data_IF_812734487136
#
_entry.id   IF_812734487136
#
_cell.length_a   1.000
_cell.length_b   1.000
_cell.length_c   1.000
_cell.angle_alpha   90.00
_cell.angle_beta   90.00
_cell.angle_gamma   90.00
#
_symmetry.space_group_name_H-M   'P 1'
#
loop_
_entity.id
_entity.type
_entity.pdbx_description
1 polymer ?
#
# COMPACT_ATOMS: atom_id res chain seq x y z
N UNK A 1 19.62 -5.28 5.77
CA UNK A 1 19.51 -5.60 4.63
C UNK A 1 19.86 -4.87 3.58
N UNK A 2 20.13 -5.40 2.31
CA UNK A 2 20.26 -4.65 1.34
C UNK A 2 19.43 -5.56 -0.20
N UNK A 3 18.79 -6.00 0.35
CA UNK A 3 17.72 -6.78 -0.60
C UNK A 3 16.39 -7.40 -0.37
N UNK A 4 15.51 -7.26 -1.36
CA UNK A 4 14.03 -7.48 -1.62
C UNK A 4 13.88 -8.92 -0.90
N UNK A 5 13.10 -9.64 -0.05
CA UNK A 5 12.33 -10.78 0.22
C UNK A 5 11.28 -11.20 -0.60
N UNK A 6 10.17 -9.65 -0.64
CA UNK A 6 8.90 -10.15 -1.16
C UNK A 6 9.28 -10.75 -2.75
N UNK A 7 8.19 -12.03 -3.09
CA UNK A 7 8.19 -12.54 -4.29
C UNK A 7 7.45 -11.73 -5.61
N UNK A 8 8.17 -10.70 -5.40
CA UNK A 8 7.48 -9.64 -6.55
C UNK A 8 8.61 -9.11 -7.23
N UNK A 9 8.01 -8.94 -8.94
CA UNK A 9 8.95 -8.29 -9.64
C UNK A 9 8.95 -7.27 -10.47
N UNK A 10 9.35 -6.25 -10.84
CA UNK A 10 8.99 -4.72 -11.41
C UNK A 10 8.27 -5.76 -12.92
N UNK A 11 7.36 -4.96 -13.04
CA UNK A 11 6.43 -5.63 -14.46
C UNK A 11 5.77 -6.69 -14.57
N UNK A 12 5.84 -7.16 -13.86
CA UNK A 12 4.92 -8.71 -13.53
C UNK A 12 3.65 -8.34 -13.22
N UNK A 13 2.85 -8.84 -13.90
CA UNK A 13 1.21 -9.06 -14.09
C UNK A 13 0.65 -10.12 -12.66
N UNK A 14 -0.13 -9.53 -11.48
CA UNK A 14 -0.66 -9.86 -11.07
C UNK A 14 -2.22 -10.12 -12.04
N UNK A 15 -2.89 -11.38 -11.38
CA UNK A 15 -4.41 -11.84 -11.59
C UNK A 15 -4.82 -11.15 -10.89
N UNK A 16 -5.36 -10.10 -10.73
CA UNK A 16 -6.62 -9.62 -9.40
C UNK A 16 -8.09 -10.18 -10.07
N UNK A 17 -8.71 -9.99 -8.84
CA UNK A 17 -10.86 -10.26 -9.56
C UNK A 17 -11.12 -9.22 -10.08
N UNK A 18 -10.79 -8.38 -10.09
CA UNK A 18 -11.36 -6.79 -10.71
C UNK A 18 -10.81 -6.43 -11.85
N UNK A 19 -9.60 -7.04 -11.86
CA UNK A 19 -8.47 -6.32 -12.90
C UNK A 19 -6.97 -6.72 -12.88
N UNK A 20 -6.00 -6.88 -13.86
CA UNK A 20 -5.12 -7.34 -13.64
C UNK A 20 -4.20 -5.96 -13.38
N UNK A 21 -2.95 -6.58 -12.36
CA UNK A 21 -2.50 -5.60 -12.00
C UNK A 21 -1.09 -5.68 -12.15
N UNK A 22 -0.61 -4.40 -12.13
CA UNK A 22 1.06 -4.41 -12.49
C UNK A 22 1.84 -3.86 -11.68
N UNK A 23 3.38 -4.69 -10.87
CA UNK A 23 4.14 -4.15 -10.52
C UNK A 23 4.98 -2.91 -10.74
N UNK A 24 5.01 -1.76 -10.66
CA UNK A 24 5.71 -0.73 -11.46
C UNK A 24 6.92 -0.08 -10.37
N UNK A 25 6.64 0.05 -9.10
CA UNK A 25 7.66 0.05 -8.08
C UNK A 25 8.19 -0.92 -6.83
N UNK A 26 9.89 -0.51 -6.53
CA UNK A 26 9.51 -0.96 -5.00
C UNK A 26 10.66 0.08 -4.06
N UNK A 27 10.25 0.23 -3.01
CA UNK A 27 11.32 0.97 -1.55
C UNK A 27 11.67 -0.11 -0.62
N UNK A 28 12.67 0.04 -0.47
CA UNK A 28 13.34 -0.63 0.81
C UNK A 28 13.39 0.33 1.64
N UNK A 29 12.65 -0.07 2.89
CA UNK A 29 13.07 1.14 4.28
C UNK A 29 13.94 0.28 4.96
N UNK A 30 14.26 1.10 6.05
CA UNK A 30 14.96 0.54 7.21
C UNK A 30 14.50 1.43 8.46
N UNK A 31 14.59 1.49 9.60
CA UNK A 31 14.38 2.14 10.83
C UNK A 31 15.31 1.74 12.03
N UNK A 32 15.78 2.43 13.07
CA UNK A 32 16.35 1.89 14.04
C UNK A 32 15.21 1.83 14.99
N UNK A 33 15.13 1.02 15.88
CA UNK A 33 14.06 1.05 17.03
C UNK A 33 14.99 1.31 18.04
N UNK A 34 15.00 2.31 18.87
CA UNK A 34 15.85 2.75 20.51
C UNK A 34 15.59 1.63 21.26
N UNK A 35 13.86 0.94 21.43
CA UNK A 35 13.74 -0.07 22.88
C UNK A 35 14.38 -1.72 22.43
N UNK A 36 14.51 -1.99 21.30
CA UNK A 36 14.78 -3.25 20.45
C UNK A 36 16.61 -2.97 20.49
N UNK A 37 17.00 -1.89 20.23
CA UNK A 37 18.05 -1.81 19.69
C UNK A 37 18.67 -2.63 18.55
N UNK A 38 17.68 -2.74 17.66
CA UNK A 38 17.78 -3.06 16.16
C UNK A 38 17.59 -2.58 14.87
N UNK A 39 17.71 -2.23 13.74
CA UNK A 39 17.34 -1.78 12.55
C UNK A 39 15.75 -3.01 12.22
N UNK A 40 14.78 -1.97 11.93
CA UNK A 40 13.56 -2.64 11.17
C UNK A 40 13.74 -2.46 9.78
N UNK A 41 13.04 -3.55 9.13
CA UNK A 41 13.36 -3.26 7.10
C UNK A 41 11.92 -3.87 6.48
N UNK A 42 11.38 -3.25 5.77
CA UNK A 42 9.97 -3.34 5.35
C UNK A 42 10.20 -2.91 3.58
N UNK A 43 9.37 -3.54 2.52
CA UNK A 43 9.42 -3.01 1.66
C UNK A 43 8.09 -2.56 1.39
N UNK A 44 8.10 -1.44 0.08
CA UNK A 44 6.59 -1.02 -0.31
C UNK A 44 7.01 -1.09 -1.58
N UNK A 45 5.89 -1.80 -2.03
CA UNK A 45 5.70 -2.30 -3.63
C UNK A 45 4.59 -1.70 -4.07
N UNK A 46 4.83 -0.97 -5.31
CA UNK A 46 3.61 -0.24 -5.96
C UNK A 46 3.14 -1.10 -7.08
N UNK A 47 1.70 -1.00 -6.83
CA UNK A 47 1.57 -2.17 -8.07
C UNK A 47 -0.08 -1.11 -8.67
N UNK A 48 0.02 -0.82 -9.91
CA UNK A 48 -1.18 -0.46 -11.01
C UNK A 48 -2.22 -0.88 -11.80
N UNK A 49 -3.03 -0.50 -11.27
CA UNK A 49 -4.40 -1.68 -12.21
C UNK A 49 -4.92 -0.55 -13.00
N UNK A 50 -6.04 -1.18 -13.81
CA UNK A 50 -6.85 -0.14 -14.70
C UNK A 50 -7.64 0.40 -14.24
N UNK A 51 -7.93 1.91 -14.58
CA UNK A 51 -8.67 2.46 -13.92
C UNK A 51 -8.47 2.93 -12.57
N UNK A 52 -7.50 3.34 -12.35
CA UNK A 52 -6.77 4.20 -11.29
C UNK A 52 -6.54 3.26 -9.93
N UNK A 53 -6.69 2.32 -10.51
CA UNK A 53 -6.89 1.11 -9.20
C UNK A 53 -5.16 0.84 -8.65
N UNK A 54 -4.46 1.95 -7.95
CA UNK A 54 -3.18 1.99 -7.87
C UNK A 54 -3.25 1.31 -6.18
N UNK A 55 -2.54 0.39 -6.02
CA UNK A 55 -2.58 -0.29 -4.57
C UNK A 55 -0.65 -0.60 -4.08
N UNK A 56 -0.71 0.12 -2.82
CA UNK A 56 0.54 -0.72 -2.82
C UNK A 56 0.63 -1.60 -1.51
N UNK A 57 2.01 -2.66 -1.23
CA UNK A 57 1.79 -3.90 -0.94
C UNK A 57 2.74 -3.57 0.26
N UNK A 58 2.99 -3.51 1.51
CA UNK A 58 4.29 -3.84 2.48
C UNK A 58 4.40 -4.82 2.89
N UNK A 59 5.67 -5.21 3.20
CA UNK A 59 6.67 -6.51 2.98
C UNK A 59 7.20 -6.40 4.49
N UNK A 60 7.25 -6.89 5.22
CA UNK A 60 7.55 -7.00 7.20
C UNK A 60 8.61 -8.07 7.16
N UNK A 61 9.87 -7.87 6.86
CA UNK A 61 10.91 -8.41 7.40
C UNK A 61 11.15 -9.06 8.87
N UNK A 62 10.10 -8.12 9.82
CA UNK A 62 10.89 -8.74 10.96
C UNK A 62 9.84 -10.19 11.64
N UNK A 63 8.89 -10.57 11.07
CA UNK A 63 7.74 -11.63 10.92
C UNK A 63 8.08 -12.55 9.67
N UNK A 64 8.29 -11.79 8.65
CA UNK A 64 8.64 -12.56 7.65
C UNK A 64 7.32 -13.29 7.05
N UNK A 65 6.09 -12.96 7.44
CA UNK A 65 5.00 -13.66 7.02
C UNK A 65 3.85 -12.48 6.97
N UNK A 66 3.82 -11.16 7.49
CA UNK A 66 2.95 -10.38 7.42
C UNK A 66 3.34 -9.41 6.24
N UNK A 67 2.18 -9.82 5.37
CA UNK A 67 2.19 -8.65 4.11
C UNK A 67 0.64 -7.97 4.26
N UNK A 68 0.77 -6.59 3.83
CA UNK A 68 -0.18 -6.00 4.46
C UNK A 68 -0.78 -5.28 3.04
N UNK A 69 -2.02 -5.13 2.26
CA UNK A 69 -2.51 -4.41 1.24
C UNK A 69 -3.15 -3.31 1.55
N UNK A 70 -2.69 -2.15 0.85
CA UNK A 70 -3.32 -0.78 0.55
C UNK A 70 -3.98 -0.35 -0.32
N UNK A 71 -5.30 -0.11 -0.36
CA UNK A 71 -6.15 0.24 -1.65
C UNK A 71 -6.51 2.01 -1.35
N UNK A 72 -6.11 2.65 -2.37
CA UNK A 72 -6.80 4.13 -2.40
C UNK A 72 -7.86 4.03 -2.21
N UNK A 73 -8.05 5.16 -0.71
CA UNK A 73 -9.91 5.45 0.03
C UNK A 73 -10.16 6.31 -1.39
N UNK A 74 -11.60 5.99 -1.96
CA UNK A 74 -12.16 6.76 -2.72
C UNK A 74 -13.56 7.72 -1.91
N UNK A 75 -12.99 8.91 -1.92
CA UNK A 75 -13.51 9.96 -1.16
C UNK A 75 -15.01 10.16 -2.39
N UNK A 76 -16.54 10.57 -1.39
CA UNK A 76 -17.47 10.84 -2.06
C UNK A 76 -17.38 12.15 -2.73
N UNK A 77 -16.68 13.07 -2.26
CA UNK A 77 -16.13 14.24 -3.03
C UNK A 77 -14.74 14.64 -2.81
N UNK A 78 -14.33 14.73 -4.15
CA UNK A 78 -13.31 15.31 -4.57
C UNK A 78 -12.59 16.46 -3.42
N UNK A 79 -11.37 16.68 -2.95
CA UNK A 79 -10.66 17.42 -2.14
C UNK A 79 -9.55 17.97 -2.70
N UNK A 80 -9.86 19.66 -3.26
CA UNK A 80 -8.80 20.32 -3.82
C UNK A 80 -8.02 20.74 -2.93
N UNK A 81 -6.60 20.12 -3.01
CA UNK A 81 -5.56 20.47 -2.34
C UNK A 81 -5.27 22.22 -2.21
N UNK A 82 -5.50 22.68 -3.34
CA UNK A 82 -4.90 23.93 -3.41
C UNK A 82 -5.72 25.14 -2.53
N UNK A 83 -7.00 24.25 -2.17
CA UNK A 83 -7.85 25.36 -1.24
C UNK A 83 -7.56 24.96 0.43
N UNK A 84 -7.04 24.26 0.63
CA UNK A 84 -6.50 23.69 1.97
C UNK A 84 -6.30 24.59 2.65
N UNK A 85 -6.49 25.31 3.96
CA UNK A 85 -5.42 25.96 4.54
C UNK A 85 -5.08 25.48 5.94
N UNK A 86 -4.25 26.17 6.32
CA UNK A 86 -3.03 25.13 7.52
C UNK A 86 -4.44 25.32 9.06
N UNK A 87 -3.96 23.96 9.60
CA UNK A 87 -5.25 23.72 10.33
C UNK A 87 -6.64 23.81 10.35
N UNK A 88 -7.12 23.43 9.18
CA UNK A 88 -8.29 23.54 8.83
C UNK A 88 -8.68 21.46 8.79
N UNK A 89 -9.68 21.60 9.68
CA UNK A 89 -10.35 20.27 9.83
C UNK A 89 -11.58 20.35 8.85
N UNK A 90 -11.62 18.67 8.45
CA UNK A 90 -12.61 18.04 7.49
C UNK A 90 -13.47 16.60 8.05
N UNK A 91 -14.66 16.67 7.49
CA UNK A 91 -15.44 15.20 7.40
C UNK A 91 -15.26 14.93 5.89
N UNK A 92 -14.62 13.53 6.11
CA UNK A 92 -14.46 13.14 4.72
C UNK A 92 -15.85 11.88 4.96
N UNK A 93 -16.38 11.44 3.67
CA UNK A 93 -17.11 10.43 3.79
C UNK A 93 -16.57 9.39 2.47
N UNK A 94 -16.91 8.18 2.82
CA UNK A 94 -16.35 7.11 2.39
C UNK A 94 -17.12 5.98 1.13
N UNK A 95 -17.41 6.44 0.22
CA UNK A 95 -18.28 4.78 -0.54
C UNK A 95 -17.47 4.03 0.03
N UNK A 96 -18.60 2.82 0.99
CA UNK A 96 -18.22 1.40 1.96
C UNK A 96 -18.28 0.66 0.28
N UNK A 97 -18.10 0.10 0.02
CA UNK A 97 -18.40 -1.78 -0.93
C UNK A 97 -17.74 -2.70 0.52
N UNK A 98 -18.95 -3.51 0.99
CA UNK A 98 -18.57 -4.52 1.44
C UNK A 98 -18.08 -5.54 0.74
N UNK A 99 -16.38 -5.68 1.70
CA UNK A 99 -15.22 -7.04 1.32
C UNK A 99 -16.05 -8.42 1.49
N UNK A 100 -16.07 -8.97 0.85
CA UNK A 100 -16.21 -10.50 1.15
C UNK A 100 -15.14 -10.59 1.50
N UNK A 101 -15.48 -11.74 2.92
CA UNK A 101 -14.30 -12.16 3.25
C UNK A 101 -13.44 -13.35 2.11
N UNK A 102 -12.12 -12.91 2.36
CA UNK A 102 -11.65 -14.29 1.59
C UNK A 102 -10.89 -15.25 2.37
N UNK A 103 -11.56 -16.67 2.57
CA UNK A 103 -11.07 -17.99 3.72
C UNK A 103 -10.38 -18.68 2.09
N UNK A 104 -9.30 -18.33 2.63
CA UNK A 104 -8.49 -19.88 1.96
C UNK A 104 -7.19 -20.42 3.13
#
# INVERSE_FOLDING_TARGET
MKRTKARLKINQILTGKKTNLRVVGCLLFREWDKKDKRFYYWEEWEITGLADYDSWVEYDHSDQTTVSPYEPIRFTQAIDPTQLKKGQSFTVSRTGRQGSRCSG
#
